data_IF_564858051124
#
_entry.id   IF_564858051124
#
_cell.length_a   1.000
_cell.length_b   1.000
_cell.length_c   1.000
_cell.angle_alpha   90.00
_cell.angle_beta   90.00
_cell.angle_gamma   90.00
#
_symmetry.space_group_name_H-M   'P 1'
#
loop_
_entity.id
_entity.type
_entity.pdbx_description
1 polymer ?
#
# COMPACT_ATOMS: atom_id res chain seq x y z
N UNK A 1 15.55 28.30 -1.81
CA UNK A 1 15.67 27.73 -0.57
C UNK A 1 15.91 26.03 -1.15
N UNK A 2 16.60 24.68 -0.53
CA UNK A 2 16.80 23.69 -1.06
C UNK A 2 15.43 23.14 -0.32
N UNK A 3 15.01 22.04 -0.97
CA UNK A 3 14.03 21.10 -0.58
C UNK A 3 14.93 20.11 0.40
N UNK A 4 14.50 20.26 1.97
CA UNK A 4 15.56 19.38 3.16
C UNK A 4 14.43 18.24 3.43
N UNK A 5 14.77 16.85 3.29
CA UNK A 5 14.11 15.76 3.88
C UNK A 5 14.35 15.23 5.16
N UNK A 6 13.36 15.09 5.98
CA UNK A 6 13.75 15.00 7.40
C UNK A 6 13.25 13.74 7.76
N UNK A 7 13.99 12.88 8.15
CA UNK A 7 13.25 11.79 9.49
C UNK A 7 12.57 11.86 10.77
N UNK A 8 11.91 11.54 11.04
CA UNK A 8 11.05 11.55 12.14
C UNK A 8 11.05 9.90 12.52
N UNK A 9 12.33 10.18 13.70
CA UNK A 9 12.75 8.84 13.96
C UNK A 9 11.81 7.98 15.19
N UNK A 10 10.63 9.26 15.70
CA UNK A 10 9.87 8.53 16.54
C UNK A 10 8.77 7.36 15.82
N UNK A 11 7.82 8.32 14.48
CA UNK A 11 7.72 8.03 13.93
C UNK A 11 7.66 6.69 12.67
N UNK A 12 9.07 7.02 12.44
CA UNK A 12 9.81 6.21 11.10
C UNK A 12 9.27 6.81 9.99
N UNK A 13 9.33 7.75 9.92
CA UNK A 13 8.33 8.86 8.55
C UNK A 13 9.60 9.75 8.18
N UNK A 14 9.38 9.71 6.81
CA UNK A 14 10.63 10.82 5.84
C UNK A 14 9.52 12.16 5.67
N UNK A 15 10.02 13.19 5.86
CA UNK A 15 8.87 14.36 5.47
C UNK A 15 9.96 15.24 4.28
N UNK A 16 9.20 15.74 3.62
CA UNK A 16 9.75 16.32 2.49
C UNK A 16 8.72 17.83 2.88
N UNK A 17 9.24 19.05 3.01
CA UNK A 17 8.78 20.24 3.20
C UNK A 17 7.16 20.29 4.04
N UNK A 18 6.96 19.31 5.19
CA UNK A 18 5.70 18.86 5.92
C UNK A 18 4.91 17.69 5.41
N UNK A 19 5.55 17.10 4.41
CA UNK A 19 4.79 16.10 3.28
C UNK A 19 5.72 14.78 3.81
N UNK A 20 4.27 13.98 4.48
CA UNK A 20 4.83 12.72 4.72
C UNK A 20 5.18 12.35 3.26
N UNK A 21 6.59 11.65 3.13
CA UNK A 21 6.85 11.01 1.66
C UNK A 21 7.29 9.93 1.47
N UNK A 22 7.52 9.09 2.64
CA UNK A 22 8.28 7.52 2.62
C UNK A 22 8.28 7.41 4.25
N UNK A 23 8.04 6.49 4.44
CA UNK A 23 8.28 5.67 5.92
C UNK A 23 9.42 4.12 5.86
N UNK A 24 9.58 3.93 7.00
CA UNK A 24 10.43 2.68 7.55
C UNK A 24 9.24 1.81 7.82
N UNK A 25 9.47 0.65 7.70
CA UNK A 25 8.46 -0.73 8.27
C UNK A 25 9.58 -1.84 8.01
N UNK A 26 9.24 -2.53 8.61
CA UNK A 26 10.58 -3.87 9.00
C UNK A 26 11.94 -3.57 8.22
N UNK A 27 12.61 -2.41 8.37
CA UNK A 27 13.99 -1.74 7.73
C UNK A 27 14.07 -1.54 6.24
N UNK A 28 13.00 -1.80 5.51
CA UNK A 28 12.82 -1.28 4.25
C UNK A 28 12.16 -0.10 4.28
N UNK A 29 12.25 1.12 3.17
CA UNK A 29 11.68 2.13 2.84
C UNK A 29 10.27 2.10 1.57
N UNK A 30 9.38 2.55 2.08
CA UNK A 30 7.96 2.38 1.04
C UNK A 30 7.62 3.95 1.51
N UNK A 31 7.41 4.60 -0.44
CA UNK A 31 6.44 5.61 -0.45
C UNK A 31 5.42 5.89 0.44
N UNK A 32 4.62 6.83 0.98
CA UNK A 32 3.71 7.47 1.11
C UNK A 32 2.35 6.93 0.00
N UNK A 33 1.56 7.02 0.67
CA UNK A 33 -0.09 6.99 -0.59
C UNK A 33 0.02 8.58 -1.21
N UNK A 34 0.52 9.84 -0.01
CA UNK A 34 0.91 10.63 -1.01
C UNK A 34 1.86 11.23 -2.36
N UNK A 35 3.12 10.09 -2.02
CA UNK A 35 3.85 10.21 -3.54
C UNK A 35 3.52 8.99 -3.69
N UNK A 36 2.64 7.79 -3.92
CA UNK A 36 2.43 7.58 -4.96
C UNK A 36 1.05 8.03 -5.89
N UNK A 37 0.26 8.89 -5.24
CA UNK A 37 -0.55 9.78 -5.98
C UNK A 37 -0.03 10.99 -6.59
N UNK A 38 1.54 11.21 -6.30
CA UNK A 38 1.46 12.39 -6.96
C UNK A 38 2.76 12.25 -8.12
N UNK A 39 3.89 10.88 -7.78
CA UNK A 39 4.58 10.56 -8.93
C UNK A 39 3.75 9.39 -9.92
N UNK A 40 2.26 8.65 -9.16
CA UNK A 40 2.00 7.64 -10.23
C UNK A 40 3.51 6.79 -10.90
N UNK A 41 4.12 5.99 -10.06
CA UNK A 41 4.90 4.97 -10.93
C UNK A 41 3.84 3.88 -10.89
N UNK A 42 4.77 3.32 -12.28
CA UNK A 42 4.02 1.97 -12.43
C UNK A 42 4.90 0.85 -11.34
N UNK A 43 3.93 0.41 -10.77
CA UNK A 43 3.75 -0.43 -9.59
C UNK A 43 2.80 -1.76 -9.76
N UNK A 44 3.29 -3.26 -9.11
CA UNK A 44 2.08 -4.05 -9.32
C UNK A 44 0.81 -3.24 -8.58
N UNK A 45 -0.69 -4.12 -8.92
CA UNK A 45 -1.68 -3.85 -8.29
C UNK A 45 -2.23 -4.80 -7.79
N UNK A 46 -3.55 -4.52 -6.98
CA UNK A 46 -4.60 -5.44 -6.98
C UNK A 46 -6.10 -5.06 -6.97
N UNK A 47 -7.03 -5.16 -7.91
CA UNK A 47 -8.81 -4.35 -7.53
C UNK A 47 -9.33 -5.53 -6.47
N UNK A 48 -9.89 -4.48 -5.48
CA UNK A 48 -10.61 -4.99 -4.48
C UNK A 48 -11.97 -4.72 -4.77
N UNK A 49 -12.97 -5.90 -4.57
CA UNK A 49 -14.40 -5.30 -4.12
C UNK A 49 -14.35 -4.67 -2.87
N UNK A 50 -15.88 -4.10 -2.92
CA UNK A 50 -16.22 -3.21 -2.29
C UNK A 50 -16.60 -3.65 -0.33
N UNK A 51 -16.95 -4.64 -0.37
CA UNK A 51 -16.95 -5.64 1.12
C UNK A 51 -14.98 -5.43 1.58
N UNK A 52 -14.12 -5.92 0.44
CA UNK A 52 -12.77 -5.90 0.94
C UNK A 52 -12.53 -4.58 0.99
N UNK A 53 -12.68 -3.17 0.61
CA UNK A 53 -12.32 -2.23 0.85
C UNK A 53 -12.75 -1.41 1.93
N UNK A 54 -13.86 -1.55 2.26
CA UNK A 54 -14.18 -1.01 3.79
C UNK A 54 -13.21 -1.51 4.69
N UNK A 55 -12.98 -2.87 5.18
CA UNK A 55 -11.87 -3.45 5.36
C UNK A 55 -10.39 -3.42 5.58
N UNK A 56 -9.98 -3.09 4.41
CA UNK A 56 -8.78 -2.55 4.63
C UNK A 56 -8.55 -0.90 4.67
N UNK A 57 -10.01 -0.64 4.89
CA UNK A 57 -9.66 0.92 5.19
C UNK A 57 -9.60 1.11 6.76
N UNK A 58 -9.98 0.40 7.27
CA UNK A 58 -10.07 -0.17 8.79
C UNK A 58 -8.65 -0.85 9.31
N UNK A 59 -7.69 -0.88 8.57
CA UNK A 59 -6.20 -1.68 8.06
C UNK A 59 -6.23 -3.66 8.36
N UNK A 60 -7.27 -4.01 8.03
CA UNK A 60 -7.12 -5.25 7.49
C UNK A 60 -6.15 -5.70 6.27
N UNK A 61 -5.26 -6.89 6.70
CA UNK A 61 -5.00 -7.46 5.15
C UNK A 61 -6.22 -7.57 4.53
N UNK A 62 -5.38 -8.01 2.92
CA UNK A 62 -6.52 -8.64 2.45
C UNK A 62 -6.23 -9.88 1.49
N UNK A 63 -7.41 -10.55 1.69
CA UNK A 63 -7.95 -12.05 1.60
C UNK A 63 -8.08 -12.36 0.53
N UNK A 64 -7.64 -13.37 -0.27
CA UNK A 64 -7.82 -13.78 -1.78
C UNK A 64 -9.36 -13.70 -2.16
N UNK A 65 -10.28 -14.10 -1.44
CA UNK A 65 -11.44 -14.30 -1.86
C UNK A 65 -11.94 -12.34 -2.63
N UNK A 66 -11.12 -11.72 -1.66
CA UNK A 66 -11.52 -10.32 -1.86
C UNK A 66 -11.03 -9.52 -2.90
N UNK A 67 -10.64 -10.20 -3.63
CA UNK A 67 -9.68 -9.72 -4.82
C UNK A 67 -10.13 -10.33 -5.85
N UNK A 68 -10.66 -9.30 -7.15
CA UNK A 68 -11.21 -9.22 -8.58
C UNK A 68 -9.73 -8.76 -9.04
N UNK A 69 -9.13 -8.50 -9.25
CA UNK A 69 -7.63 -8.43 -10.57
C UNK A 69 -7.12 -8.13 -9.96
N UNK A 70 -5.54 -8.70 -10.65
CA UNK A 70 -4.13 -8.78 -10.03
C UNK A 70 -3.15 -8.46 -11.07
N UNK A 71 -2.31 -7.45 -11.20
CA UNK A 71 -1.24 -7.54 -12.35
C UNK A 71 -0.58 -8.44 -12.35
N UNK A 72 -0.01 -9.11 -13.28
CA UNK A 72 0.78 -10.24 -13.89
C UNK A 72 2.23 -10.19 -13.28
N UNK A 73 2.46 -8.94 -13.26
CA UNK A 73 4.18 -8.55 -12.94
C UNK A 73 3.69 -8.56 -11.42
N UNK A 74 3.07 -8.73 -10.57
CA UNK A 74 3.09 -8.87 -8.86
C UNK A 74 4.13 -10.22 -8.27
N UNK A 75 4.73 -10.45 -7.62
CA UNK A 75 5.87 -10.61 -7.21
C UNK A 75 5.79 -10.90 -5.97
N UNK A 76 6.32 -11.49 -5.13
CA UNK A 76 6.18 -12.34 -3.72
C UNK A 76 7.57 -11.22 -2.88
N UNK A 77 7.00 -10.99 -1.80
CA UNK A 77 7.78 -9.83 -1.45
C UNK A 77 8.01 -8.25 -1.94
N UNK A 78 7.15 -8.06 -2.65
CA UNK A 78 7.20 -6.71 -3.19
C UNK A 78 6.28 -5.69 -3.16
N UNK A 79 5.78 -4.64 -2.73
CA UNK A 79 5.31 -3.94 -2.97
C UNK A 79 4.01 -3.88 -4.08
N UNK A 80 2.69 -3.50 -3.48
CA UNK A 80 1.49 -3.75 -4.16
C UNK A 80 0.74 -2.70 -3.52
N UNK A 81 -0.03 -1.59 -5.22
CA UNK A 81 -0.97 -1.39 -4.91
C UNK A 81 -2.59 -2.06 -4.74
N UNK A 82 -3.32 -1.20 -3.86
CA UNK A 82 -4.75 -1.91 -3.48
C UNK A 82 -5.26 -0.67 -3.72
N UNK A 83 -6.54 -1.63 -5.13
CA UNK A 83 -7.15 -0.51 -5.67
C UNK A 83 -8.60 -0.80 -5.56
N UNK A 84 -9.57 0.19 -5.23
CA UNK A 84 -11.05 -0.30 -4.93
C UNK A 84 -11.85 -0.57 -6.48
N UNK A 85 -12.98 -1.48 -6.99
CA UNK A 85 -13.67 -1.28 -7.78
C UNK A 85 -13.67 -0.06 -8.46
N UNK A 86 -13.92 1.23 -8.05
CA UNK A 86 -13.58 2.69 -8.62
C UNK A 86 -12.65 3.22 -8.92
N UNK A 87 -11.56 2.11 -9.07
CA UNK A 87 -10.37 2.75 -9.65
C UNK A 87 -9.21 3.57 -8.67
N UNK A 88 -10.06 3.71 -7.35
CA UNK A 88 -8.90 4.91 -6.07
C UNK A 88 -7.87 3.61 -5.74
N UNK A 89 -7.17 4.39 -5.05
CA UNK A 89 -5.64 3.56 -4.44
C UNK A 89 -6.49 4.04 -3.20
N UNK A 90 -6.27 2.95 -2.29
CA UNK A 90 -6.93 3.16 -1.04
C UNK A 90 -5.95 2.35 -0.02
N UNK A 91 -4.93 1.67 -0.65
CA UNK A 91 -3.72 1.16 0.69
C UNK A 91 -2.68 0.83 -0.32
N UNK A 92 -1.33 0.98 0.22
CA UNK A 92 -0.10 -0.01 -0.20
C UNK A 92 -0.10 -1.48 1.07
N UNK A 93 0.10 -2.18 -0.04
CA UNK A 93 0.69 -3.78 0.83
C UNK A 93 1.76 -4.41 0.51
N UNK A 94 2.52 -5.67 0.70
CA UNK A 94 3.34 -6.45 0.60
C UNK A 94 2.50 -7.50 0.16
N UNK A 95 3.05 -8.48 -0.78
CA UNK A 95 2.74 -9.60 -1.53
C UNK A 95 2.99 -10.09 -0.66
N UNK A 96 2.68 -11.78 -0.41
CA UNK A 96 3.07 -12.49 0.67
C UNK A 96 3.51 -13.66 -0.70
N UNK A 97 2.92 -13.38 -1.58
CA UNK A 97 2.94 -14.72 -3.17
C UNK A 97 3.04 -14.06 -4.50
N UNK A 98 3.52 -14.86 -5.23
CA UNK A 98 3.65 -14.35 -6.57
C UNK A 98 2.25 -14.14 -7.65
N UNK A 99 1.88 -13.97 -8.68
CA UNK A 99 0.90 -13.52 -9.13
C UNK A 99 0.30 -15.15 -9.76
N UNK A 100 0.87 -16.13 -10.38
CA UNK A 100 0.80 -17.37 -10.38
C UNK A 100 0.18 -18.31 -9.17
N UNK A 101 0.69 -17.99 -7.90
CA UNK A 101 0.41 -18.58 -6.82
C UNK A 101 -0.99 -18.16 -6.66
N UNK A 102 -1.30 -16.81 -5.90
CA UNK A 102 -2.94 -15.93 -5.87
C UNK A 102 -3.31 -16.26 -6.44
N UNK A 103 -3.68 -16.77 -7.94
CA UNK A 103 -4.34 -17.28 -8.74
C UNK A 103 -5.20 -18.62 -8.33
N UNK A 104 -3.90 -19.70 -8.26
CA UNK A 104 -4.70 -21.19 -7.69
C UNK A 104 -4.87 -20.88 -6.42
N UNK A 105 -4.92 -19.94 -5.35
CA UNK A 105 -5.79 -20.21 -4.19
C UNK A 105 -7.09 -19.54 -4.25
N UNK A 106 -8.19 -20.21 -3.24
CA UNK A 106 -9.29 -19.83 -3.45
C UNK A 106 -9.28 -18.96 -2.09
N UNK A 107 -8.70 -19.07 -1.00
CA UNK A 107 -8.89 -18.14 0.53
C UNK A 107 -7.30 -17.97 0.74
N UNK A 108 -7.35 -17.44 1.78
CA UNK A 108 -6.32 -16.94 2.79
C UNK A 108 -5.94 -15.94 2.57
N UNK A 109 -4.90 -15.34 3.38
CA UNK A 109 -4.00 -13.84 3.63
C UNK A 109 -3.10 -13.81 2.48
N UNK A 110 -3.60 -12.69 1.44
CA UNK A 110 -2.20 -13.02 0.14
C UNK A 110 -1.71 -11.81 0.25
N UNK A 111 -1.71 -10.41 0.80
CA UNK A 111 -1.39 -9.23 1.11
C UNK A 111 -1.28 -8.66 1.95
N UNK A 112 -0.13 -8.38 2.75
CA UNK A 112 0.02 -7.60 4.38
C UNK A 112 -0.24 -5.93 4.04
N UNK A 113 -1.36 -5.20 4.73
CA UNK A 113 -1.61 -3.98 4.66
C UNK A 113 -0.21 -3.37 5.51
N UNK A 114 -0.26 -2.81 4.68
CA UNK A 114 0.90 -1.65 5.50
C UNK A 114 1.04 -0.35 5.67
N UNK A 115 -0.07 0.24 4.54
CA UNK A 115 -0.07 1.42 5.00
C UNK A 115 -1.52 2.09 4.02
N UNK A 116 -2.75 2.91 4.65
CA UNK A 116 -4.22 2.75 4.11
C UNK A 116 -4.70 3.80 4.35
N UNK A 117 -5.15 4.76 3.58
CA UNK A 117 -6.34 5.75 3.96
C UNK A 117 -6.66 5.98 5.49
N UNK A 118 -6.25 6.71 5.86
CA UNK A 118 -7.04 6.64 7.43
C UNK A 118 -5.71 6.51 8.64
N UNK A 119 -4.89 5.88 8.17
CA UNK A 119 -3.96 5.18 9.01
C UNK A 119 -3.26 6.30 9.46
N UNK A 120 -2.01 5.67 10.94
CA UNK A 120 -1.42 6.67 11.26
C UNK A 120 -0.40 7.51 10.86
N UNK A 121 0.42 6.94 9.68
CA UNK A 121 1.05 7.54 8.88
C UNK A 121 0.24 8.54 7.33
N UNK A 122 -0.70 8.35 7.51
CA UNK A 122 -2.14 9.43 6.72
C UNK A 122 -2.03 10.38 7.38
N UNK A 123 -2.28 10.15 8.25
CA UNK A 123 -3.16 11.18 9.30
C UNK A 123 -2.10 12.31 9.90
N UNK A 124 -0.33 11.76 9.32
CA UNK A 124 0.69 12.80 10.01
C UNK A 124 0.66 13.63 8.85
N UNK A 125 0.00 13.92 7.80
CA UNK A 125 -0.15 14.80 6.70
C UNK A 125 -0.02 16.42 8.02
N UNK A 126 0.78 17.19 7.89
CA UNK A 126 0.26 18.60 8.84
C UNK A 126 -0.05 19.09 8.02
#
# INVERSE_FOLDING_TARGET
MGNTIILDEKEKVYFLNNVPIAFLYENRIFPTLFTILQLEPEMPYVIVDTGAKDRILNGADVFRPGIKEISENLKKDSPVLIISEDNKLIALGISLYDYKDILQMEKGKVIKNIHYYGDKIFKLKR
#
